data_IF_404304573087
#
_entry.id   IF_404304573087
#
_cell.length_a   1.000
_cell.length_b   1.000
_cell.length_c   1.000
_cell.angle_alpha   90.00
_cell.angle_beta   90.00
_cell.angle_gamma   90.00
#
_symmetry.space_group_name_H-M   'P 1'
#
loop_
_entity.id
_entity.type
_entity.pdbx_description
1 polymer ?
#
# COMPACT_ATOMS: atom_id res chain seq x y z
N UNK A 1 2.94 -13.42 3.85
CA UNK A 1 2.87 -12.28 4.02
C UNK A 1 3.11 -11.10 2.85
N UNK A 2 2.71 -11.37 1.17
CA UNK A 2 3.01 -10.99 0.13
C UNK A 2 1.79 -10.23 -0.23
N UNK A 3 0.72 -10.62 0.73
CA UNK A 3 -1.16 -9.80 0.02
C UNK A 3 -0.90 -8.58 1.37
N UNK A 4 -0.30 -8.43 2.09
CA UNK A 4 -0.15 -7.90 3.16
C UNK A 4 0.44 -5.85 2.53
N UNK A 5 1.30 -5.97 1.51
CA UNK A 5 1.94 -4.94 1.44
C UNK A 5 1.37 -4.41 -0.08
N UNK A 6 0.13 -5.18 -0.50
CA UNK A 6 -1.23 -4.42 -1.57
C UNK A 6 -1.75 -3.86 -0.99
N UNK A 7 -2.47 -4.60 0.27
CA UNK A 7 -3.37 -4.20 0.98
C UNK A 7 -3.22 -2.73 1.31
N UNK A 8 -1.69 -2.85 2.27
CA UNK A 8 -1.27 -1.56 2.26
C UNK A 8 -1.31 0.05 1.09
N UNK A 9 -0.80 -0.83 0.34
CA UNK A 9 -1.17 -0.04 -0.53
C UNK A 9 -2.20 1.09 -1.21
N UNK A 10 -3.41 -0.29 -1.37
CA UNK A 10 -4.72 0.41 -1.28
C UNK A 10 -5.47 1.31 -0.24
N UNK A 11 -4.26 1.63 0.85
CA UNK A 11 -4.94 2.21 1.94
C UNK A 11 -4.15 3.88 1.52
N UNK A 12 -3.11 4.12 1.22
CA UNK A 12 -2.82 5.24 1.14
C UNK A 12 -2.03 5.52 -0.82
N UNK A 13 -2.80 4.87 -1.32
CA UNK A 13 -2.15 4.91 -3.16
C UNK A 13 -3.31 5.89 -3.33
N UNK A 14 -4.93 5.97 -3.01
CA UNK A 14 -5.64 6.77 -3.73
C UNK A 14 -5.39 8.23 -2.97
N UNK A 15 -5.24 8.62 -1.99
CA UNK A 15 -4.55 9.73 -1.37
C UNK A 15 -3.30 10.33 -1.62
N UNK A 16 -2.59 9.63 -2.63
CA UNK A 16 -1.30 9.69 -3.32
C UNK A 16 -1.64 10.23 -4.10
N UNK A 17 -2.40 9.54 -4.74
CA UNK A 17 -2.77 9.85 -6.63
C UNK A 17 -3.65 10.91 -6.51
N UNK A 18 -4.78 11.39 -5.35
CA UNK A 18 -5.55 12.87 -5.43
C UNK A 18 -4.46 13.72 -5.16
N UNK A 19 -3.67 13.94 -4.13
CA UNK A 19 -2.34 14.40 -4.20
C UNK A 19 -2.11 15.51 -5.06
N UNK A 20 -1.03 14.83 -5.90
CA UNK A 20 -0.52 14.35 -7.03
C UNK A 20 -1.75 15.67 -7.94
N UNK A 21 -2.61 15.14 -8.15
CA UNK A 21 -3.52 15.76 -8.95
C UNK A 21 -4.30 17.79 -8.44
N UNK A 22 -4.06 17.51 -7.23
CA UNK A 22 -4.67 18.69 -6.60
C UNK A 22 -4.35 20.24 -7.39
N UNK A 23 -3.03 20.51 -8.53
CA UNK A 23 -2.68 21.38 -8.64
C UNK A 23 -3.60 21.25 -9.87
N UNK A 24 -3.99 20.57 -10.51
CA UNK A 24 -5.22 20.44 -11.62
C UNK A 24 -6.25 21.13 -11.15
N UNK A 25 -6.82 20.76 -9.94
CA UNK A 25 -7.83 21.06 -9.47
C UNK A 25 -9.12 20.52 -9.75
N UNK A 26 -10.32 21.17 -9.87
CA UNK A 26 -12.03 20.12 -10.62
C UNK A 26 -12.00 19.60 -11.35
N UNK A 27 -10.68 19.73 -12.72
CA UNK A 27 -10.53 19.26 -14.11
C UNK A 27 -9.95 17.69 -13.91
N UNK A 28 -8.62 17.44 -12.44
CA UNK A 28 -7.97 16.26 -11.71
C UNK A 28 -9.16 15.08 -12.17
N UNK A 29 -9.94 15.46 -10.76
CA UNK A 29 -11.35 14.21 -10.77
C UNK A 29 -11.59 13.83 -11.89
N UNK A 30 -11.65 13.91 -13.01
CA UNK A 30 -11.87 13.75 -14.13
C UNK A 30 -10.77 12.48 -14.86
N UNK A 31 -9.59 12.75 -14.63
CA UNK A 31 -8.60 11.52 -14.42
C UNK A 31 -8.53 11.13 -14.04
N UNK A 32 -9.10 10.89 -12.76
CA UNK A 32 -9.17 9.54 -11.71
C UNK A 32 -9.48 7.95 -12.41
N UNK A 33 -10.82 8.30 -12.86
CA UNK A 33 -11.73 7.70 -13.38
C UNK A 33 -10.56 6.00 -14.41
N UNK A 34 -9.89 6.71 -15.58
CA UNK A 34 -8.90 6.27 -16.09
C UNK A 34 -7.71 6.15 -16.10
N UNK A 35 -7.52 6.99 -14.96
CA UNK A 35 -5.99 6.65 -14.91
C UNK A 35 -6.19 5.27 -13.52
N UNK A 36 -7.33 5.13 -12.62
CA UNK A 36 -7.39 3.67 -11.97
C UNK A 36 -7.51 2.66 -12.93
N UNK A 37 -8.55 2.70 -13.99
CA UNK A 37 -8.63 1.75 -15.04
C UNK A 37 -7.34 1.29 -15.48
N UNK A 38 -6.18 2.21 -15.83
CA UNK A 38 -4.77 1.76 -16.53
C UNK A 38 -4.14 0.98 -15.30
N UNK A 39 -4.00 1.83 -14.13
CA UNK A 39 -3.70 0.74 -13.06
C UNK A 39 -3.70 -0.44 -12.79
N UNK A 40 -5.34 -0.37 -12.72
CA UNK A 40 -5.98 -2.12 -12.98
C UNK A 40 -5.42 -2.95 -13.60
N UNK A 41 -5.53 -2.60 -15.29
CA UNK A 41 -4.76 -3.21 -16.56
C UNK A 41 -3.56 -3.61 -16.61
N UNK A 42 -2.93 -2.79 -15.63
CA UNK A 42 -1.53 -3.14 -15.12
C UNK A 42 -1.31 -3.91 -14.25
N UNK A 43 -2.18 -4.17 -13.42
CA UNK A 43 -1.91 -5.08 -12.28
C UNK A 43 -2.61 -6.45 -12.74
N UNK A 44 -3.56 -6.50 -13.97
CA UNK A 44 -3.80 -7.94 -14.20
C UNK A 44 -2.35 -8.07 -15.12
N UNK A 45 -1.61 -7.63 -16.01
CA UNK A 45 -0.60 -7.80 -16.50
C UNK A 45 0.11 -8.58 -16.04
N UNK A 46 0.67 -7.76 -14.55
CA UNK A 46 1.71 -8.19 -13.51
C UNK A 46 1.30 -9.65 -12.79
N UNK A 47 -0.06 -9.60 -12.89
CA UNK A 47 -0.16 -11.24 -12.47
C UNK A 47 -0.21 -11.80 -13.18
N UNK A 48 -0.35 -11.80 -13.96
CA UNK A 48 -0.26 -13.01 -15.16
C UNK A 48 1.70 -13.10 -15.27
N UNK A 49 1.96 -12.06 -15.46
CA UNK A 49 3.88 -12.13 -15.30
C UNK A 49 4.37 -12.90 -14.15
N UNK A 50 3.64 -12.79 -12.70
CA UNK A 50 4.02 -13.23 -11.66
C UNK A 50 3.59 -14.92 -11.81
N UNK A 51 2.60 -15.13 -12.47
CA UNK A 51 1.90 -16.33 -12.55
C UNK A 51 2.83 -17.28 -13.24
N UNK A 52 3.47 -16.80 -14.52
CA UNK A 52 4.22 -17.36 -15.41
C UNK A 52 5.85 -17.81 -14.92
N UNK A 53 6.15 -16.67 -14.48
CA UNK A 53 7.39 -16.53 -13.71
C UNK A 53 7.59 -17.94 -12.31
N UNK A 54 6.21 -18.03 -11.03
CA UNK A 54 6.78 -18.78 -10.49
C UNK A 54 6.68 -20.39 -11.32
N UNK A 55 5.44 -20.47 -12.42
CA UNK A 55 5.40 -21.45 -12.71
C UNK A 55 6.92 -21.46 -13.64
N UNK A 56 7.58 -21.29 -14.01
CA UNK A 56 8.92 -21.77 -14.51
C UNK A 56 10.14 -21.28 -13.71
N UNK A 57 10.07 -21.12 -12.03
CA UNK A 57 10.29 -20.61 -11.40
C UNK A 57 10.18 -21.54 -10.28
N UNK A 58 9.66 -23.13 -9.98
CA UNK A 58 8.98 -23.35 -8.88
C UNK A 58 9.79 -23.46 -7.49
N UNK A 59 11.49 -23.37 -7.63
CA UNK A 59 12.27 -23.77 -6.53
C UNK A 59 12.38 -22.16 -5.53
N UNK A 60 11.80 -21.28 -6.06
CA UNK A 60 11.71 -20.08 -5.21
C UNK A 60 13.18 -19.37 -6.20
N UNK A 61 12.70 -18.55 -7.63
CA UNK A 61 13.89 -17.40 -7.71
C UNK A 61 12.99 -16.01 -7.49
N UNK A 62 13.22 -15.26 -6.31
CA UNK A 62 12.68 -13.70 -6.83
C UNK A 62 13.79 -12.94 -7.87
N UNK A 63 13.11 -11.66 -7.97
CA UNK A 63 13.70 -11.15 -9.13
C UNK A 63 15.39 -11.06 -9.45
N UNK A 64 16.03 -11.37 -8.11
CA UNK A 64 17.16 -11.38 -8.42
C UNK A 64 18.14 -12.81 -9.13
N UNK A 65 17.13 -13.64 -8.57
CA UNK A 65 17.61 -15.26 -9.47
C UNK A 65 17.36 -15.53 -10.53
N UNK A 66 16.15 -14.72 -11.18
CA UNK A 66 15.40 -14.18 -12.35
C UNK A 66 16.57 -13.74 -13.20
N UNK A 67 16.91 -12.39 -12.84
CA UNK A 67 17.30 -11.42 -13.73
C UNK A 67 19.28 -12.23 -13.70
N UNK A 68 19.58 -13.01 -12.70
CA UNK A 68 20.91 -13.51 -12.86
C UNK A 68 20.85 -15.15 -13.86
N UNK A 69 19.94 -15.89 -13.93
CA UNK A 69 20.15 -16.74 -14.60
C UNK A 69 19.61 -16.74 -16.05
N UNK A 70 18.39 -15.34 -16.22
CA UNK A 70 18.28 -14.75 -18.23
C UNK A 70 19.44 -13.91 -18.61
N UNK A 71 19.88 -12.81 -17.50
CA UNK A 71 20.49 -11.24 -18.02
C UNK A 71 21.90 -11.47 -17.69
N UNK A 72 22.58 -12.51 -17.06
CA UNK A 72 23.98 -12.33 -16.11
C UNK A 72 24.15 -11.44 -15.09
N UNK A 73 25.24 -11.94 -14.47
CA UNK A 73 25.41 -10.63 -13.35
C UNK A 73 24.88 -9.32 -12.79
N UNK A 74 25.89 -8.74 -14.03
CA UNK A 74 25.67 -7.13 -13.89
C UNK A 74 23.81 -6.69 -13.51
N UNK A 75 23.59 -6.70 -14.18
CA UNK A 75 21.52 -6.66 -14.36
C UNK A 75 20.96 -7.79 -12.81
N UNK A 76 21.77 -8.28 -12.82
CA UNK A 76 21.09 -8.92 -11.27
C UNK A 76 21.61 -8.80 -10.69
N UNK A 77 22.60 -7.62 -10.50
CA UNK A 77 22.99 -6.58 -9.13
C UNK A 77 22.34 -5.47 -9.06
N UNK A 78 21.54 -5.27 -10.06
CA UNK A 78 20.81 -4.14 -10.25
C UNK A 78 19.15 -4.34 -9.49
N UNK A 79 19.09 -5.89 -10.19
CA UNK A 79 16.91 -6.04 -9.55
C UNK A 79 17.88 -6.00 -7.84
N UNK A 80 19.03 -6.67 -7.45
CA UNK A 80 19.23 -6.85 -6.28
C UNK A 80 18.91 -5.39 -5.30
N UNK A 81 19.97 -4.63 -5.93
CA UNK A 81 20.11 -3.11 -5.16
C UNK A 81 18.72 -2.48 -5.36
N UNK A 82 17.92 -2.70 -6.40
CA UNK A 82 16.20 -2.29 -6.27
C UNK A 82 15.27 -2.69 -4.95
N UNK A 83 15.42 -4.28 -5.06
CA UNK A 83 14.65 -5.00 -4.02
C UNK A 83 14.89 -4.47 -2.79
N UNK A 84 16.08 -4.06 -2.48
CA UNK A 84 16.49 -3.48 -1.24
C UNK A 84 16.47 -2.20 -0.96
N UNK A 85 16.60 -1.20 -1.51
CA UNK A 85 15.62 -0.16 -1.79
C UNK A 85 13.80 0.09 -1.86
N UNK A 86 13.36 -1.13 -2.20
CA UNK A 86 12.48 -1.12 -2.49
C UNK A 86 11.33 -1.72 -0.58
N UNK A 87 12.62 -2.40 -0.37
CA UNK A 87 12.37 -2.55 1.10
C UNK A 87 11.83 -1.82 2.40
N UNK A 88 13.50 -0.64 1.63
CA UNK A 88 13.41 0.62 3.13
C UNK A 88 12.56 1.32 2.60
N UNK A 89 11.86 1.38 1.42
CA UNK A 89 11.09 2.41 0.87
C UNK A 89 9.16 1.91 1.54
N UNK A 90 9.26 0.87 1.28
CA UNK A 90 8.35 0.20 1.99
C UNK A 90 7.50 0.55 3.03
N UNK A 91 8.54 -0.02 4.23
CA UNK A 91 8.84 0.38 5.86
C UNK A 91 8.27 1.73 5.83
N UNK A 92 9.15 3.07 5.30
CA UNK A 92 9.03 4.08 5.23
C UNK A 92 7.87 4.59 5.42
N UNK A 93 7.34 4.35 3.88
CA UNK A 93 6.21 4.84 3.57
C UNK A 93 4.96 4.60 3.97
N UNK A 94 5.06 2.91 4.85
CA UNK A 94 4.10 2.34 5.29
C UNK A 94 3.89 2.92 6.80
N UNK A 95 5.13 3.39 7.84
CA UNK A 95 4.90 4.33 8.98
C UNK A 95 4.22 5.46 8.94
N UNK A 96 5.07 5.86 7.53
CA UNK A 96 4.76 7.93 7.44
C UNK A 96 3.14 7.37 7.19
N UNK A 97 2.26 6.91 6.46
CA UNK A 97 0.81 6.75 6.19
C UNK A 97 0.29 6.53 6.92
N UNK A 98 0.53 5.48 7.94
CA UNK A 98 -0.21 5.32 8.95
C UNK A 98 0.12 6.56 10.12
N UNK A 99 1.21 6.62 10.25
CA UNK A 99 1.20 8.01 11.29
C UNK A 99 0.57 9.00 10.83
N UNK A 100 0.34 9.41 9.71
CA UNK A 100 -0.73 10.07 8.67
C UNK A 100 -2.13 9.73 9.24
N UNK A 101 -2.53 8.85 9.24
CA UNK A 101 -4.27 8.33 9.58
C UNK A 101 -4.15 8.62 11.11
N UNK A 102 -3.68 8.33 11.58
CA UNK A 102 -2.84 8.50 13.23
C UNK A 102 -3.84 9.86 13.45
N UNK A 103 -2.68 11.33 12.90
CA UNK A 103 -2.60 12.27 13.08
C UNK A 103 -4.16 13.23 12.23
N UNK A 104 -4.45 12.45 11.30
CA UNK A 104 -5.77 12.73 10.66
C UNK A 104 -7.02 12.52 11.91
N UNK A 105 -6.87 11.73 12.91
CA UNK A 105 -7.94 11.11 13.63
C UNK A 105 -7.78 11.85 14.84
N UNK A 106 -6.36 12.90 15.15
CA UNK A 106 -5.58 13.55 16.84
C UNK A 106 -5.05 14.62 15.95
N UNK A 107 -5.53 15.75 15.71
CA UNK A 107 -5.09 17.16 15.07
C UNK A 107 -3.60 17.17 15.98
N UNK A 108 -3.89 17.03 17.26
CA UNK A 108 -2.96 17.50 18.31
C UNK A 108 -1.60 16.78 18.23
N UNK A 109 -1.32 15.88 17.81
CA UNK A 109 -0.12 14.84 17.45
C UNK A 109 0.55 15.73 16.10
N UNK A 110 0.18 16.28 15.52
CA UNK A 110 0.98 16.89 14.27
C UNK A 110 1.88 17.32 14.64
N UNK A 111 2.81 18.43 15.48
CA UNK A 111 3.76 18.79 15.68
C UNK A 111 5.26 17.17 15.84
N UNK A 112 4.72 16.71 16.48
CA UNK A 112 5.42 14.57 16.91
C UNK A 112 5.64 14.11 16.08
N UNK A 113 4.90 14.59 14.77
CA UNK A 113 4.41 13.58 13.42
C UNK A 113 6.16 12.95 13.19
N UNK A 114 7.15 13.30 13.16
CA UNK A 114 8.52 12.36 12.85
C UNK A 114 8.77 11.81 14.25
N UNK A 115 9.02 12.28 15.37
CA UNK A 115 9.43 11.76 16.93
C UNK A 115 8.45 10.33 16.50
N UNK A 116 7.03 10.20 15.98
CA UNK A 116 6.42 9.14 16.40
C UNK A 116 6.72 8.49 15.21
N UNK A 117 6.84 8.43 14.05
CA UNK A 117 7.61 7.70 12.88
C UNK A 117 8.43 6.51 13.17
N UNK A 118 9.79 7.66 13.81
CA UNK A 118 11.13 7.36 14.69
C UNK A 118 10.96 6.09 16.02
N UNK A 119 9.63 6.37 16.64
CA UNK A 119 9.68 5.47 17.70
C UNK A 119 8.77 4.28 17.49
N UNK A 120 8.18 4.39 16.64
CA UNK A 120 7.51 3.25 15.57
C UNK A 120 8.34 2.25 15.06
N UNK A 121 9.27 2.92 14.11
CA UNK A 121 10.07 2.46 13.34
C UNK A 121 11.43 1.55 14.44
N UNK A 122 11.38 2.13 15.68
CA UNK A 122 12.67 1.64 16.59
C UNK A 122 11.89 0.47 16.83
N UNK A 123 10.63 0.67 17.52
CA UNK A 123 9.78 -0.44 18.02
C UNK A 123 9.67 -1.64 17.36
N UNK A 124 9.63 -1.57 15.81
CA UNK A 124 9.00 -2.55 14.77
C UNK A 124 10.85 -3.17 14.51
N UNK A 125 11.92 -2.43 14.59
CA UNK A 125 13.38 -2.76 14.60
C UNK A 125 13.56 -3.78 15.71
N UNK A 126 13.05 -3.26 17.02
CA UNK A 126 13.29 -4.27 18.20
C UNK A 126 12.63 -5.37 18.36
N UNK A 127 11.12 -5.32 17.87
CA UNK A 127 10.10 -6.46 17.73
C UNK A 127 10.90 -7.41 17.30
N UNK A 128 11.22 -7.12 15.43
CA UNK A 128 12.07 -8.22 14.52
C UNK A 128 13.06 -8.59 14.68
N UNK A 129 14.24 -8.10 16.11
CA UNK A 129 14.97 -8.81 16.10
C UNK A 129 14.97 -9.72 17.22
N UNK A 130 14.00 -9.61 17.58
CA UNK A 130 13.52 -10.41 19.00
C UNK A 130 12.99 -11.84 19.04
N UNK A 131 12.91 -12.06 17.42
CA UNK A 131 12.55 -13.24 16.72
C UNK A 131 11.01 -13.49 16.86
N UNK A 132 10.40 -13.09 15.89
CA UNK A 132 9.07 -13.84 15.61
C UNK A 132 8.27 -14.92 15.15
N UNK A 133 8.47 -15.86 15.65
CA UNK A 133 8.48 -17.20 15.63
C UNK A 133 7.31 -17.59 15.55
N UNK A 134 6.11 -16.80 16.12
CA UNK A 134 4.64 -17.30 15.99
C UNK A 134 3.99 -16.13 15.08
N UNK A 135 4.22 -15.35 14.64
CA UNK A 135 3.54 -13.77 13.99
C UNK A 135 2.76 -14.20 13.07
N UNK A 136 2.49 -15.20 12.03
CA UNK A 136 1.77 -15.50 10.97
C UNK A 136 0.49 -15.71 11.66
N UNK A 137 0.03 -16.21 12.73
CA UNK A 137 -1.49 -15.69 13.27
C UNK A 137 -2.23 -14.60 13.97
N UNK A 138 -0.56 -14.38 14.92
CA UNK A 138 -0.89 -13.10 15.22
C UNK A 138 -0.99 -11.22 14.20
N UNK A 139 -0.92 -11.74 13.05
CA UNK A 139 -0.96 -11.06 11.87
C UNK A 139 -2.19 -11.21 10.83
N UNK A 140 -2.96 -12.05 11.01
CA UNK A 140 -3.87 -12.31 10.07
C UNK A 140 -5.21 -11.90 11.02
N UNK A 141 -5.49 -11.26 12.55
CA UNK A 141 -6.36 -11.03 12.56
C UNK A 141 -6.58 -9.45 12.37
N UNK A 142 -5.56 -8.29 12.48
CA UNK A 142 -5.77 -7.14 12.06
C UNK A 142 -5.41 -7.53 10.12
N UNK A 143 -5.42 -7.88 9.46
CA UNK A 143 -5.71 -8.12 7.83
C UNK A 143 -6.55 -8.60 7.88
N UNK A 144 -7.55 -9.69 8.34
CA UNK A 144 -9.54 -9.16 7.89
C UNK A 144 -9.85 -8.45 8.80
N UNK A 145 -10.09 -7.99 10.01
CA UNK A 145 -10.12 -6.65 10.52
C UNK A 145 -10.17 -5.10 9.06
N UNK A 146 -9.09 -5.11 9.10
CA UNK A 146 -9.22 -4.02 7.85
C UNK A 146 -10.04 -4.59 6.68
N UNK A 147 -10.02 -5.58 5.99
CA UNK A 147 -10.81 -6.27 4.82
C UNK A 147 -12.28 -5.44 5.44
N UNK A 148 -12.34 -6.20 6.21
CA UNK A 148 -14.05 -5.92 7.01
C UNK A 148 -14.88 -4.52 6.96
N UNK A 149 -13.75 -3.67 7.42
CA UNK A 149 -13.50 -2.27 7.99
C UNK A 149 -14.16 -1.81 6.53
N UNK A 150 -12.66 -1.87 5.41
CA UNK A 150 -13.17 -1.38 4.06
C UNK A 150 -14.30 -1.91 3.10
N UNK A 151 -14.57 -2.71 3.11
CA UNK A 151 -15.63 -3.82 2.84
C UNK A 151 -16.94 -2.60 3.70
N UNK A 152 -16.82 -2.73 4.52
CA UNK A 152 -18.18 -2.02 5.34
C UNK A 152 -18.25 0.00 4.45
N UNK A 153 -17.10 0.35 4.79
CA UNK A 153 -16.87 1.91 4.45
C UNK A 153 -17.61 2.24 2.57
N UNK A 154 -16.79 0.60 1.92
CA UNK A 154 -17.46 0.82 0.20
C UNK A 154 -18.82 0.86 0.10
N UNK A 155 -19.35 -0.24 0.97
CA UNK A 155 -21.00 -0.45 1.17
C UNK A 155 -21.47 0.84 1.59
N UNK A 156 -21.50 1.25 2.50
CA UNK A 156 -22.03 2.51 2.92
C UNK A 156 -21.77 3.49 1.90
N UNK A 157 -20.64 3.83 1.62
CA UNK A 157 -20.50 4.91 0.74
C UNK A 157 -21.59 4.31 -0.46
N UNK A 158 -21.66 3.63 -1.32
CA UNK A 158 -22.38 3.22 -2.53
C UNK A 158 -23.53 3.38 -1.90
N UNK A 159 -24.17 3.16 -0.76
CA UNK A 159 -25.91 2.59 -0.16
C UNK A 159 -25.91 4.50 0.30
N UNK A 160 -24.93 5.25 0.68
CA UNK A 160 -24.96 6.61 0.75
C UNK A 160 -25.28 7.37 -0.59
N UNK A 161 -24.71 7.07 -1.38
CA UNK A 161 -24.52 7.36 -3.45
C UNK A 161 -26.30 7.20 -3.44
N UNK A 162 -26.72 6.16 -3.57
CA UNK A 162 -27.68 5.58 -4.16
C UNK A 162 -28.96 6.26 -3.25
N UNK A 163 -29.02 6.23 -2.50
CA UNK A 163 -29.74 7.45 -1.50
C UNK A 163 -29.89 8.63 -1.95
N UNK A 164 -28.32 9.07 -1.97
CA UNK A 164 -28.75 10.97 -2.33
C UNK A 164 -28.75 10.76 -3.90
N UNK A 165 -28.84 10.18 -4.51
CA UNK A 165 -29.31 10.29 -6.28
C UNK A 165 -28.41 10.70 -7.16
N UNK A 166 -26.87 10.24 -6.59
CA UNK A 166 -25.47 10.92 -7.10
C UNK A 166 -25.22 12.02 -6.98
N UNK A 167 -25.89 13.26 -5.40
CA UNK A 167 -25.38 14.26 -4.90
C UNK A 167 -24.80 14.41 -3.85
N UNK A 168 -23.42 14.09 -3.78
CA UNK A 168 -22.83 13.69 -1.96
C UNK A 168 -23.04 14.86 -1.29
N UNK A 169 -24.15 15.42 -0.35
CA UNK A 169 -24.12 16.29 0.69
C UNK A 169 -22.93 16.28 1.17
N UNK A 170 -22.08 17.61 0.92
CA UNK A 170 -20.60 18.15 1.94
C UNK A 170 -21.08 17.49 3.35
N UNK A 171 -20.41 16.97 4.45
CA UNK A 171 -20.28 16.52 5.38
C UNK A 171 -19.67 17.76 5.75
N UNK A 172 -20.74 19.01 6.54
CA UNK A 172 -20.15 19.79 7.27
C UNK A 172 -19.17 19.63 8.09
N UNK A 173 -17.86 19.63 8.48
CA UNK A 173 -16.76 19.63 9.14
C UNK A 173 -17.08 20.61 10.20
N UNK A 174 -17.61 20.39 11.26
CA UNK A 174 -18.16 20.53 12.37
C UNK A 174 -16.44 20.86 13.55
#
# INVERSE_FOLDING_TARGET
>A
MLGLDALASAAYGPEAALTILIPLGALGLRYIGPISAIIIALLFVVYFSYRQTIGAYPHGGGSYTVARENLGVFPSLLAAAALLLDYVLVVAVGISAGVGALVSALPSLQPYTLALCLIILFLIAVVNRRGVRESGAAFMLPTYLFIGCMFAVVLIGLAKVALSGGHPSAVAAT
#
